data_IF_907057760730
#
_entry.id   IF_907057760730
#
_cell.length_a   1.000
_cell.length_b   1.000
_cell.length_c   1.000
_cell.angle_alpha   90.00
_cell.angle_beta   90.00
_cell.angle_gamma   90.00
#
_symmetry.space_group_name_H-M   'P 1'
#
loop_
_entity.id
_entity.type
_entity.pdbx_description
1 polymer ?
#
# COMPACT_ATOMS: atom_id res chain seq x y z
N UNK A 1 17.63 -24.65 4.94
CA UNK A 1 17.29 -23.22 4.77
C UNK A 1 18.46 -22.51 5.09
N UNK A 2 18.63 -21.30 4.28
CA UNK A 2 19.10 -20.21 4.10
C UNK A 2 19.59 -19.45 5.34
N UNK A 3 20.16 -19.13 6.20
CA UNK A 3 20.26 -18.30 7.44
C UNK A 3 20.14 -17.12 6.86
N UNK A 4 18.94 -16.43 7.91
CA UNK A 4 18.72 -15.22 7.50
C UNK A 4 19.33 -14.44 8.42
N UNK A 5 19.38 -13.15 8.09
CA UNK A 5 20.55 -11.90 8.49
C UNK A 5 19.80 -10.62 8.63
N UNK A 6 20.41 -9.81 9.40
CA UNK A 6 19.73 -8.16 9.44
C UNK A 6 20.31 -7.52 8.40
N UNK A 7 20.17 -6.80 7.60
CA UNK A 7 20.65 -5.43 7.24
C UNK A 7 20.68 -4.68 7.48
N UNK A 8 22.42 -4.05 7.41
CA UNK A 8 22.40 -2.44 7.70
C UNK A 8 22.53 -2.07 6.33
N UNK A 9 22.00 -0.95 6.13
CA UNK A 9 21.77 -0.40 4.81
C UNK A 9 22.50 1.23 4.90
N UNK A 10 23.50 1.97 4.10
CA UNK A 10 23.47 3.18 4.26
C UNK A 10 24.72 3.46 3.64
N UNK A 11 24.90 4.76 3.19
CA UNK A 11 25.86 5.86 2.30
C UNK A 11 27.05 5.44 2.81
N UNK A 12 28.06 4.51 3.04
CA UNK A 12 28.86 4.00 3.78
C UNK A 12 30.36 5.51 3.20
N UNK A 13 30.12 5.97 1.99
CA UNK A 13 30.67 7.17 2.02
C UNK A 13 30.91 8.62 2.95
N UNK A 14 29.90 8.23 3.88
CA UNK A 14 29.74 9.25 5.20
C UNK A 14 29.32 8.70 6.12
N UNK A 15 28.89 7.42 6.35
CA UNK A 15 28.45 6.78 7.37
C UNK A 15 28.90 5.66 7.84
N UNK A 16 30.35 5.03 7.56
CA UNK A 16 30.76 3.60 7.50
C UNK A 16 30.90 3.37 8.83
N UNK A 17 31.29 4.57 9.97
CA UNK A 17 31.30 3.88 11.06
C UNK A 17 30.55 3.71 12.16
N UNK A 18 29.71 4.47 12.24
CA UNK A 18 28.16 4.08 12.37
C UNK A 18 27.18 3.35 11.93
N UNK A 19 27.38 2.83 10.81
CA UNK A 19 26.91 1.16 10.66
C UNK A 19 27.98 0.19 10.38
N UNK A 20 29.44 0.47 11.13
CA UNK A 20 29.91 -0.42 11.82
C UNK A 20 29.63 -0.57 13.16
N UNK A 21 29.70 0.36 13.61
CA UNK A 21 29.34 0.64 14.91
C UNK A 21 27.62 -0.25 15.13
N UNK A 22 27.03 -0.15 14.37
CA UNK A 22 25.30 -1.12 14.55
C UNK A 22 25.94 -2.53 14.28
N UNK A 23 26.80 -2.85 12.93
CA UNK A 23 27.17 -4.38 12.95
C UNK A 23 27.05 -5.24 13.89
N UNK A 24 28.32 -4.45 14.30
CA UNK A 24 29.21 -4.86 15.73
C UNK A 24 27.91 -5.42 17.23
N UNK A 25 27.15 -4.61 17.18
CA UNK A 25 26.70 -4.40 18.06
C UNK A 25 25.28 -6.16 18.21
N UNK A 26 24.99 -5.71 16.86
CA UNK A 26 23.95 -7.21 16.50
C UNK A 26 24.76 -8.06 16.17
N UNK A 27 25.66 -8.03 15.93
CA UNK A 27 26.54 -9.67 15.80
C UNK A 27 27.00 -10.01 17.10
N UNK A 28 27.16 -9.51 18.38
CA UNK A 28 27.30 -9.51 19.58
C UNK A 28 25.73 -9.62 20.34
N UNK A 29 24.56 -10.05 19.30
CA UNK A 29 23.54 -10.86 19.91
C UNK A 29 23.49 -12.15 19.32
N UNK A 30 24.13 -13.09 18.75
CA UNK A 30 24.51 -14.28 18.26
C UNK A 30 23.62 -14.20 16.40
N UNK A 31 23.39 -12.82 16.37
CA UNK A 31 22.58 -12.78 14.62
C UNK A 31 23.56 -12.44 13.75
N UNK A 32 23.30 -12.60 12.54
CA UNK A 32 24.07 -12.36 11.25
C UNK A 32 23.57 -10.93 10.84
N UNK A 33 24.97 -10.67 10.27
CA UNK A 33 24.66 -8.78 9.90
C UNK A 33 25.37 -8.86 8.20
N UNK A 34 24.36 -8.21 7.62
CA UNK A 34 24.78 -7.88 6.18
C UNK A 34 24.89 -6.82 5.71
N UNK A 35 25.93 -6.39 5.29
CA UNK A 35 26.26 -4.29 5.20
C UNK A 35 26.25 -3.80 3.63
N UNK A 36 24.90 -3.49 3.62
CA UNK A 36 24.76 -2.66 2.15
C UNK A 36 25.10 -1.45 2.31
N UNK A 37 26.49 -1.04 1.09
CA UNK A 37 26.68 -0.03 0.91
C UNK A 37 25.58 0.89 -0.10
N UNK A 38 25.06 1.86 -0.02
CA UNK A 38 24.28 2.75 -0.90
C UNK A 38 24.77 4.46 -1.45
N UNK A 39 25.98 4.13 -1.33
CA UNK A 39 27.05 5.41 -1.73
C UNK A 39 26.84 5.81 -3.18
N UNK A 40 26.74 7.04 -3.92
CA UNK A 40 26.30 7.38 -5.33
C UNK A 40 27.81 8.35 -5.59
N UNK A 41 28.18 8.80 -5.20
CA UNK A 41 29.51 9.41 -5.72
C UNK A 41 30.79 8.90 -6.42
N UNK A 42 30.70 7.26 -6.34
CA UNK A 42 32.33 6.58 -7.03
C UNK A 42 31.72 5.15 -7.08
N UNK A 43 31.81 4.55 -8.01
CA UNK A 43 31.54 2.71 -8.14
C UNK A 43 32.46 2.21 -7.75
N UNK A 44 33.65 3.31 -7.34
CA UNK A 44 35.11 2.16 -7.12
C UNK A 44 35.35 2.20 -5.83
N UNK A 45 34.32 2.61 -4.62
CA UNK A 45 34.52 2.86 -3.95
C UNK A 45 34.47 1.76 -2.50
N UNK A 46 35.59 1.21 -2.40
CA UNK A 46 35.57 -0.34 -1.76
C UNK A 46 35.40 0.08 -0.26
N UNK A 47 34.47 -0.06 0.48
CA UNK A 47 33.99 -0.48 2.00
C UNK A 47 34.00 -1.95 2.22
N UNK A 48 34.43 -2.23 2.99
CA UNK A 48 34.46 -3.27 3.86
C UNK A 48 33.19 -3.73 4.42
N UNK A 49 32.15 -4.17 3.08
CA UNK A 49 30.94 -4.28 3.10
C UNK A 49 30.35 -5.72 2.65
N UNK A 50 28.98 -6.21 2.73
CA UNK A 50 28.75 -7.81 2.45
C UNK A 50 28.25 -7.09 0.73
N UNK A 51 27.83 -6.32 0.39
CA UNK A 51 27.38 -5.78 -0.93
C UNK A 51 27.48 -4.51 -1.04
N UNK A 52 28.58 -3.77 -1.92
CA UNK A 52 28.81 -2.88 -2.30
C UNK A 52 28.03 -2.06 -2.99
N UNK A 53 28.18 -0.78 -3.35
CA UNK A 53 27.12 0.08 -4.61
C UNK A 53 26.80 -0.08 -5.44
N UNK A 54 27.82 -0.89 -5.84
CA UNK A 54 28.07 -1.57 -7.49
C UNK A 54 27.06 -2.76 -7.76
N UNK A 55 27.20 -3.66 -6.94
CA UNK A 55 26.38 -5.00 -6.57
C UNK A 55 25.18 -3.99 -6.52
N UNK A 56 24.86 -2.92 -5.50
CA UNK A 56 22.86 -2.89 -5.65
C UNK A 56 22.62 -1.81 -6.72
N UNK A 57 23.72 -1.14 -7.66
CA UNK A 57 23.27 -0.41 -8.63
C UNK A 57 22.98 -1.10 -10.08
N UNK A 58 23.53 -2.06 -10.21
CA UNK A 58 23.31 -3.75 -10.73
C UNK A 58 21.67 -3.90 -10.77
N UNK A 59 21.12 -3.79 -9.85
CA UNK A 59 19.73 -4.23 -10.32
C UNK A 59 18.47 -2.99 -10.35
N UNK A 60 19.36 -1.91 -11.05
CA UNK A 60 18.27 -0.66 -11.56
C UNK A 60 18.08 -1.26 -12.65
N UNK A 61 16.75 -1.03 -13.12
CA UNK A 61 16.51 -1.76 -14.56
C UNK A 61 17.07 -0.86 -16.07
N UNK A 62 17.57 0.24 -15.78
CA UNK A 62 18.39 0.77 -16.81
C UNK A 62 20.10 0.70 -16.55
N UNK A 63 20.37 -0.46 -15.61
CA UNK A 63 21.98 -0.64 -15.51
C UNK A 63 22.51 0.21 -14.14
N UNK A 64 23.30 0.25 -13.99
CA UNK A 64 24.63 0.69 -12.85
C UNK A 64 24.62 2.04 -13.08
N UNK A 65 24.78 2.63 -14.87
CA UNK A 65 25.36 3.89 -15.09
C UNK A 65 24.04 4.76 -15.10
N UNK A 66 22.74 4.59 -14.73
CA UNK A 66 21.96 5.69 -14.10
C UNK A 66 22.02 5.68 -12.86
N UNK A 67 22.96 5.17 -12.20
CA UNK A 67 22.91 5.23 -10.60
C UNK A 67 24.22 6.23 -10.42
N UNK A 68 25.34 5.76 -11.43
CA UNK A 68 26.59 6.81 -11.24
C UNK A 68 26.08 7.93 -12.35
N UNK A 69 25.57 8.45 -12.88
CA UNK A 69 25.46 9.51 -13.91
C UNK A 69 25.88 11.00 -13.24
N UNK A 70 26.71 11.52 -12.42
CA UNK A 70 27.06 12.35 -11.60
C UNK A 70 26.00 13.40 -11.04
N UNK A 71 24.60 13.27 -11.32
CA UNK A 71 23.88 13.72 -10.83
C UNK A 71 24.05 13.77 -9.25
N UNK A 72 23.72 14.14 -8.45
CA UNK A 72 23.23 13.90 -6.94
C UNK A 72 21.94 13.40 -6.81
N UNK A 73 21.27 14.13 -7.22
CA UNK A 73 19.66 13.95 -7.06
C UNK A 73 19.21 12.98 -8.01
N UNK A 74 19.35 12.99 -9.22
CA UNK A 74 19.51 11.76 -9.95
C UNK A 74 19.92 10.50 -9.26
N UNK A 75 21.00 10.61 -9.32
CA UNK A 75 21.71 9.02 -8.48
C UNK A 75 21.06 8.60 -7.17
N UNK A 76 20.47 9.91 -6.68
CA UNK A 76 19.97 9.38 -5.28
C UNK A 76 18.68 8.30 -5.23
N UNK A 77 17.57 8.71 -6.22
CA UNK A 77 16.54 8.47 -6.87
C UNK A 77 17.05 6.83 -7.65
N UNK A 78 18.13 7.05 -8.50
CA UNK A 78 18.46 5.49 -9.25
C UNK A 78 18.52 4.65 -8.03
N UNK A 79 19.38 5.31 -7.15
CA UNK A 79 19.85 3.93 -6.08
C UNK A 79 19.01 3.49 -5.00
N UNK A 80 17.85 4.77 -4.71
CA UNK A 80 16.76 4.22 -4.41
C UNK A 80 16.02 2.81 -4.55
N UNK A 81 15.56 3.23 -6.46
CA UNK A 81 14.95 2.14 -7.02
C UNK A 81 15.82 0.61 -7.34
N UNK A 82 17.14 0.96 -7.35
CA UNK A 82 17.93 -0.26 -7.77
C UNK A 82 18.45 -0.75 -6.47
N UNK A 83 18.00 0.05 -5.05
CA UNK A 83 18.01 -0.91 -3.33
C UNK A 83 16.66 -1.61 -3.08
N UNK A 84 15.57 -0.71 -3.31
CA UNK A 84 14.19 -1.30 -3.67
C UNK A 84 13.85 -2.92 -4.20
N UNK A 85 14.59 -2.43 -5.73
CA UNK A 85 14.96 -4.29 -6.60
C UNK A 85 15.59 -5.41 -5.90
N UNK A 86 17.36 -4.89 -5.15
CA UNK A 86 17.64 -5.66 -4.51
C UNK A 86 17.20 -5.98 -3.46
N UNK A 87 16.77 -5.42 -2.61
CA UNK A 87 16.23 -6.01 -1.45
C UNK A 87 14.74 -7.32 -1.66
N UNK A 88 14.16 -6.53 -2.48
CA UNK A 88 12.90 -7.90 -3.13
C UNK A 88 13.32 -8.49 -3.59
N UNK A 89 14.63 -9.33 -4.30
CA UNK A 89 15.45 -10.08 -4.62
C UNK A 89 15.71 -10.91 -3.54
N UNK A 90 16.08 -10.64 -2.18
CA UNK A 90 15.98 -11.65 -0.94
C UNK A 90 15.00 -12.43 -0.55
N UNK A 91 16.09 -13.55 -0.55
CA UNK A 91 14.58 -14.52 0.39
C UNK A 91 15.78 -14.64 1.84
N UNK A 92 16.58 -14.28 2.31
CA UNK A 92 17.37 -14.39 3.47
C UNK A 92 17.27 -12.97 4.50
N UNK A 93 16.19 -12.50 4.03
CA UNK A 93 16.26 -10.75 4.95
C UNK A 93 15.58 -11.43 6.40
N UNK A 94 16.34 -11.62 7.99
CA UNK A 94 15.65 -11.23 9.08
C UNK A 94 14.67 -9.90 10.05
N UNK A 95 15.86 -8.85 9.23
CA UNK A 95 15.46 -7.49 9.36
C UNK A 95 16.16 -6.49 8.35
N UNK A 96 16.09 -5.36 8.59
CA UNK A 96 16.63 -4.40 7.93
C UNK A 96 16.27 -2.87 9.19
N UNK A 97 17.69 -2.12 9.10
CA UNK A 97 18.26 -0.95 10.31
C UNK A 97 18.93 -0.41 9.21
N UNK A 98 18.43 0.74 8.80
CA UNK A 98 18.78 2.12 8.23
C UNK A 98 19.45 2.75 8.79
N UNK A 99 20.34 3.47 8.45
CA UNK A 99 20.78 5.25 9.39
C UNK A 99 20.79 6.20 8.53
N UNK A 100 20.75 7.77 8.23
CA UNK A 100 21.07 8.71 7.57
C UNK A 100 19.98 9.88 8.09
N UNK A 101 20.67 11.10 7.12
CA UNK A 101 19.60 12.57 7.12
C UNK A 101 18.59 12.05 6.21
N UNK A 102 17.77 13.43 5.75
CA UNK A 102 17.39 13.34 5.03
C UNK A 102 17.00 12.69 3.41
N UNK A 103 18.51 12.51 2.63
CA UNK A 103 18.50 12.05 1.87
C UNK A 103 18.83 10.61 1.83
N UNK A 104 19.24 9.62 2.67
CA UNK A 104 19.47 8.61 3.48
C UNK A 104 18.38 7.74 3.21
N UNK A 105 17.42 9.22 4.59
CA UNK A 105 16.29 8.21 4.92
C UNK A 105 15.25 7.82 3.55
N UNK A 106 15.55 8.95 2.72
CA UNK A 106 14.58 9.09 1.62
C UNK A 106 14.90 7.75 0.45
N UNK A 107 16.37 7.37 0.30
CA UNK A 107 16.91 6.57 -0.41
C UNK A 107 16.27 4.97 0.65
N UNK A 108 16.57 4.68 1.32
CA UNK A 108 16.42 3.28 2.26
C UNK A 108 15.06 2.92 2.14
N UNK A 109 14.18 4.11 2.53
CA UNK A 109 12.62 3.62 3.44
C UNK A 109 11.93 2.85 1.95
N UNK A 110 11.88 3.66 0.73
CA UNK A 110 10.98 2.81 -0.05
C UNK A 110 11.41 1.37 -0.42
N UNK A 111 12.64 0.83 -0.19
CA UNK A 111 12.95 -0.45 -0.02
C UNK A 111 12.51 -1.46 1.17
N UNK A 112 12.35 -0.61 2.24
CA UNK A 112 11.68 -0.86 3.49
C UNK A 112 10.09 -1.27 3.41
N UNK A 113 9.85 0.02 3.05
CA UNK A 113 8.20 -0.23 2.50
C UNK A 113 7.66 -1.21 1.15
N UNK A 114 8.42 -1.94 0.27
CA UNK A 114 8.21 -3.03 -0.37
C UNK A 114 8.54 -3.95 0.43
N UNK A 115 9.04 -4.30 1.36
CA UNK A 115 9.48 -5.67 2.13
C UNK A 115 7.89 -5.92 3.12
N UNK A 116 7.90 -7.10 3.42
CA UNK A 116 6.11 -7.53 4.36
C UNK A 116 6.00 -7.02 5.13
N UNK A 117 5.14 -6.62 5.45
CA UNK A 117 4.66 -6.46 6.60
C UNK A 117 4.83 -7.52 8.07
N UNK A 118 5.23 -7.41 8.54
CA UNK A 118 5.89 -8.46 10.10
C UNK A 118 6.82 -8.47 10.63
N UNK A 119 7.77 -8.03 9.17
CA UNK A 119 9.41 -8.08 9.06
C UNK A 119 10.21 -7.26 9.74
N UNK A 120 10.74 -7.14 10.79
CA UNK A 120 11.80 -5.61 11.59
C UNK A 120 12.25 -4.95 10.68
N UNK A 121 11.60 -3.49 10.53
CA UNK A 121 12.24 -2.64 9.75
C UNK A 121 12.25 -1.68 10.85
N UNK A 122 13.74 -1.19 10.74
CA UNK A 122 14.20 0.33 11.30
C UNK A 122 15.03 1.13 11.04
N UNK A 123 14.40 2.28 11.11
CA UNK A 123 15.31 3.30 10.24
C UNK A 123 15.19 4.43 11.41
N UNK A 124 17.01 5.11 11.83
CA UNK A 124 16.88 5.70 12.19
C UNK A 124 17.64 7.14 11.13
N UNK A 125 16.73 8.39 11.87
CA UNK A 125 16.40 9.31 10.99
C UNK A 125 16.54 10.70 11.84
N UNK A 126 17.30 12.02 10.49
CA UNK A 126 17.17 13.13 11.14
C UNK A 126 15.73 14.24 11.06
N UNK A 127 14.83 13.01 10.36
CA UNK A 127 13.90 13.43 10.20
C UNK A 127 12.58 13.17 10.74
N UNK A 128 12.90 12.29 11.83
CA UNK A 128 11.85 10.90 12.64
C UNK A 128 10.50 12.19 13.53
N UNK A 129 11.68 13.31 13.78
CA UNK A 129 10.55 14.39 14.63
C UNK A 129 9.88 15.59 13.39
N UNK A 130 9.40 14.71 12.87
CA UNK A 130 8.56 15.52 11.63
C UNK A 130 7.44 14.63 10.81
N UNK A 131 6.99 15.03 9.62
CA UNK A 131 6.55 14.72 8.83
C UNK A 131 7.23 13.39 8.20
N UNK A 132 6.31 12.09 8.91
CA UNK A 132 6.92 10.72 8.48
C UNK A 132 6.16 10.32 7.20
N UNK A 133 5.35 10.59 7.08
CA UNK A 133 3.73 9.98 6.36
C UNK A 133 4.38 8.73 4.95
N UNK A 134 5.12 10.13 4.23
CA UNK A 134 5.79 9.22 2.79
C UNK A 134 7.25 8.83 3.15
N UNK A 135 7.75 8.23 4.22
CA UNK A 135 9.20 7.33 4.70
C UNK A 135 8.57 5.98 5.33
N UNK A 136 7.20 6.08 5.76
CA UNK A 136 6.55 5.26 6.30
C UNK A 136 5.61 4.46 5.59
N UNK A 137 4.74 5.13 4.45
CA UNK A 137 3.82 4.96 3.40
C UNK A 137 2.57 4.08 4.19
N UNK A 138 2.40 3.00 3.77
CA UNK A 138 1.38 1.32 4.07
C UNK A 138 2.21 0.89 4.88
N UNK A 139 3.33 1.13 5.27
CA UNK A 139 4.24 -0.13 6.02
C UNK A 139 4.35 0.31 8.01
N UNK A 140 5.22 -1.34 8.50
CA UNK A 140 5.39 -0.85 9.65
C UNK A 140 6.64 -0.65 9.83
N UNK A 141 6.92 0.38 9.30
CA UNK A 141 8.23 0.94 9.84
C UNK A 141 8.65 1.71 11.06
N UNK A 142 9.46 1.23 11.83
CA UNK A 142 9.90 1.92 13.28
C UNK A 142 11.03 3.15 12.90
N UNK A 143 10.36 4.33 13.15
CA UNK A 143 11.06 5.29 12.76
C UNK A 143 11.76 5.91 14.32
N UNK A 144 13.03 5.72 14.47
CA UNK A 144 14.18 6.33 15.29
C UNK A 144 14.67 7.58 15.46
N UNK A 145 14.43 9.04 15.89
CA UNK A 145 15.33 10.04 15.63
C UNK A 145 16.43 10.20 16.19
N UNK A 146 17.30 10.47 15.67
CA UNK A 146 18.98 10.47 15.55
C UNK A 146 19.16 11.42 16.81
N UNK A 147 18.33 12.20 17.19
CA UNK A 147 18.59 13.31 18.58
C UNK A 147 19.76 14.48 17.24
N UNK A 148 20.78 14.11 17.41
CA UNK A 148 21.76 14.83 16.75
C UNK A 148 21.87 14.51 15.28
N UNK A 149 22.92 15.15 13.97
CA UNK A 149 22.83 14.67 12.86
C UNK A 149 24.00 13.40 12.97
N UNK A 150 23.94 12.74 11.89
CA UNK A 150 24.32 11.33 12.05
C UNK A 150 25.88 11.83 11.26
N UNK A 151 26.76 12.29 11.96
CA UNK A 151 28.08 12.75 11.11
C UNK A 151 29.16 11.97 12.42
N UNK A 152 29.16 10.71 12.60
CA UNK A 152 30.18 10.19 13.62
C UNK A 152 29.68 9.67 15.09
N UNK A 153 30.30 9.42 15.20
CA UNK A 153 30.22 8.58 16.67
C UNK A 153 30.61 9.52 17.55
N UNK A 154 29.95 9.85 18.03
CA UNK A 154 29.76 11.15 19.43
C UNK A 154 28.81 10.23 20.77
N UNK A 155 28.98 10.93 21.73
CA UNK A 155 28.46 10.16 23.23
C UNK A 155 26.72 10.04 22.76
N UNK A 156 26.28 11.00 22.29
CA UNK A 156 24.84 10.60 22.33
C UNK A 156 24.62 9.66 21.08
N UNK A 157 25.38 9.71 20.17
CA UNK A 157 24.87 8.49 18.59
C UNK A 157 25.59 7.41 19.05
N UNK A 158 26.56 7.18 19.78
CA UNK A 158 26.73 5.60 20.52
C UNK A 158 25.01 5.04 21.43
N UNK A 159 24.78 5.89 22.05
CA UNK A 159 23.78 5.38 22.75
C UNK A 159 22.10 5.16 22.13
N UNK A 160 22.18 6.33 20.84
CA UNK A 160 20.52 5.94 20.09
C UNK A 160 21.49 4.60 19.30
N UNK A 161 22.53 5.16 18.63
CA UNK A 161 22.32 3.81 17.96
C UNK A 161 22.83 2.09 18.34
N UNK A 162 22.84 2.44 18.89
CA UNK A 162 23.04 0.74 20.36
C UNK A 162 21.68 0.82 20.75
N UNK A 163 20.58 1.58 20.92
CA UNK A 163 19.39 1.37 21.34
C UNK A 163 18.77 0.92 19.94
N UNK A 164 18.97 1.10 18.63
CA UNK A 164 18.51 0.98 17.71
C UNK A 164 18.99 -0.50 17.16
N UNK A 165 20.31 -0.85 17.35
CA UNK A 165 21.13 -1.72 17.21
C UNK A 165 20.09 -3.22 17.91
N UNK A 166 19.65 -2.89 19.52
CA UNK A 166 19.58 -3.67 20.05
C UNK A 166 17.80 -4.01 20.11
N UNK A 167 17.03 -2.73 19.72
CA UNK A 167 15.77 -2.81 18.93
C UNK A 167 15.21 -3.58 17.89
N UNK A 168 16.09 -3.42 16.92
CA UNK A 168 16.14 -4.83 15.71
C UNK A 168 16.26 -5.68 15.99
N UNK A 169 17.22 -6.20 16.98
CA UNK A 169 17.85 -7.57 17.49
C UNK A 169 17.17 -8.27 18.20
N UNK A 170 16.17 -7.47 19.12
CA UNK A 170 15.17 -7.68 19.93
C UNK A 170 13.57 -8.51 19.00
N UNK A 171 13.66 -7.20 18.01
CA UNK A 171 12.86 -8.11 17.39
C UNK A 171 12.87 -9.14 15.85
N UNK A 172 13.90 -9.13 15.82
CA UNK A 172 14.12 -10.57 15.00
C UNK A 172 14.36 -11.49 16.05
N UNK A 173 15.18 -11.84 16.88
CA UNK A 173 15.31 -12.81 18.01
C UNK A 173 14.06 -13.56 19.27
N UNK A 174 13.32 -12.94 19.73
CA UNK A 174 11.73 -12.62 19.93
C UNK A 174 11.00 -12.88 19.02
N UNK A 175 10.37 -14.63 19.04
CA UNK A 175 9.27 -15.21 18.83
C UNK A 175 7.83 -14.70 18.69
N UNK A 176 7.01 -13.84 17.74
CA UNK A 176 5.73 -13.61 18.29
C UNK A 176 4.86 -15.12 18.75
N UNK A 177 4.51 -14.95 19.46
CA UNK A 177 3.37 -16.02 20.25
C UNK A 177 2.58 -16.17 19.07
N UNK A 178 2.25 -17.43 18.67
CA UNK A 178 1.16 -18.12 18.11
C UNK A 178 0.40 -17.92 18.43
N UNK A 179 -0.91 -17.15 18.06
CA UNK A 179 -2.27 -17.35 18.49
C UNK A 179 -2.98 -18.57 17.70
N UNK A 180 -3.45 -19.44 18.89
CA UNK A 180 -4.45 -20.56 18.42
C UNK A 180 -5.75 -20.02 18.02
N UNK A 181 -5.96 -21.04 16.42
CA UNK A 181 -7.28 -21.32 15.92
C UNK A 181 -7.65 -19.09 15.26
N UNK A 182 -6.62 -18.74 14.52
CA UNK A 182 -6.89 -17.26 14.21
C UNK A 182 -7.81 -18.33 12.99
N UNK A 183 -9.01 -16.92 12.71
CA UNK A 183 -9.82 -16.73 11.70
C UNK A 183 -8.77 -16.45 10.60
N UNK A 184 -9.45 -16.89 9.15
CA UNK A 184 -8.60 -16.41 7.79
C UNK A 184 -9.23 -15.09 8.09
N UNK A 185 -8.47 -14.42 7.37
CA UNK A 185 -8.10 -12.84 7.43
C UNK A 185 -8.98 -12.08 6.10
N UNK A 186 -10.19 -10.97 6.18
CA UNK A 186 -10.51 -10.64 5.12
C UNK A 186 -10.55 -9.51 4.94
N UNK A 187 -9.61 -8.16 4.00
CA UNK A 187 -9.74 -7.03 3.80
C UNK A 187 -11.72 -6.31 3.07
N UNK A 188 -12.22 -5.86 3.80
CA UNK A 188 -13.05 -4.84 3.52
C UNK A 188 -13.03 -3.15 3.44
N UNK A 189 -13.35 -3.03 2.00
CA UNK A 189 -13.31 -1.45 1.46
C UNK A 189 -14.58 -1.17 2.33
N UNK A 190 -14.31 0.49 2.97
CA UNK A 190 -15.53 1.01 3.36
C UNK A 190 -15.82 2.47 2.65
N UNK A 191 -17.03 3.40 2.99
CA UNK A 191 -16.91 4.83 2.91
C UNK A 191 -18.11 4.96 3.92
N UNK A 192 -18.41 6.32 3.74
CA UNK A 192 -19.58 6.77 5.17
C UNK A 192 -20.57 6.51 4.17
N UNK A 193 -21.21 6.03 3.08
CA UNK A 193 -21.82 6.39 2.14
C UNK A 193 -22.28 4.36 1.97
N UNK A 194 -21.47 3.87 2.61
CA UNK A 194 -21.52 2.41 2.03
C UNK A 194 -21.53 1.41 3.02
N UNK A 195 -21.79 1.92 4.34
CA UNK A 195 -21.30 1.98 5.60
C UNK A 195 -22.71 0.75 6.42
N UNK A 196 -23.66 1.03 5.86
CA UNK A 196 -24.74 -0.10 5.75
C UNK A 196 -24.89 -1.56 5.07
N UNK A 197 -23.36 -1.35 4.02
CA UNK A 197 -23.71 -2.62 2.72
C UNK A 197 -22.48 -3.43 4.10
N UNK A 198 -21.40 -2.41 4.42
CA UNK A 198 -20.17 -2.82 5.22
C UNK A 198 -20.79 -3.99 6.57
N UNK A 199 -21.55 -3.39 7.39
CA UNK A 199 -21.84 -3.33 8.66
C UNK A 199 -22.87 -4.73 8.13
N UNK A 200 -23.32 -4.96 7.21
CA UNK A 200 -23.99 -6.16 7.02
C UNK A 200 -22.95 -7.30 7.02
N UNK A 201 -22.21 -6.64 5.67
CA UNK A 201 -21.63 -8.12 5.35
C UNK A 201 -20.38 -8.33 6.52
N UNK A 202 -20.25 -7.52 7.43
CA UNK A 202 -19.43 -7.95 8.50
C UNK A 202 -20.06 -8.96 9.89
N UNK A 203 -21.08 -8.31 9.55
CA UNK A 203 -21.70 -9.37 10.72
C UNK A 203 -22.11 -10.71 10.45
N UNK A 204 -22.53 -10.85 8.84
CA UNK A 204 -22.39 -12.02 8.64
C UNK A 204 -21.25 -13.18 8.48
N UNK A 205 -19.73 -12.65 8.25
CA UNK A 205 -18.61 -13.42 8.38
C UNK A 205 -18.09 -13.25 9.53
N UNK A 206 -18.39 -12.58 10.20
CA UNK A 206 -17.18 -12.18 11.64
C UNK A 206 -17.13 -13.07 12.15
N UNK A 207 -18.16 -14.37 12.36
CA UNK A 207 -17.90 -15.74 13.24
C UNK A 207 -17.01 -16.59 12.69
N UNK A 208 -17.09 -16.18 11.37
CA UNK A 208 -16.37 -17.30 10.59
C UNK A 208 -14.28 -16.67 10.09
N UNK A 209 -14.52 -15.28 10.25
CA UNK A 209 -13.48 -14.70 9.40
C UNK A 209 -13.00 -13.56 10.47
N UNK A 210 -11.66 -13.11 10.60
CA UNK A 210 -10.91 -11.86 10.65
C UNK A 210 -11.50 -10.74 9.86
N UNK A 211 -12.48 -10.17 10.09
CA UNK A 211 -13.08 -8.71 8.69
C UNK A 211 -11.86 -7.60 9.34
N UNK A 212 -11.46 -7.04 9.00
CA UNK A 212 -10.49 -6.08 8.53
C UNK A 212 -10.86 -4.68 7.78
N UNK A 213 -11.17 -3.61 8.50
CA UNK A 213 -12.10 -2.71 8.05
C UNK A 213 -10.67 -1.92 7.60
N UNK A 214 -10.96 -1.01 6.25
CA UNK A 214 -10.58 -0.15 5.86
C UNK A 214 -11.15 0.94 5.17
N UNK A 215 -11.16 2.26 5.57
CA UNK A 215 -11.73 3.48 5.03
C UNK A 215 -11.12 4.12 4.29
N UNK A 216 -11.57 3.47 2.95
CA UNK A 216 -11.19 4.14 1.23
C UNK A 216 -10.91 5.64 1.03
N UNK A 217 -10.02 6.32 2.12
CA UNK A 217 -9.66 7.38 1.88
C UNK A 217 -8.16 7.33 0.94
N UNK A 218 -7.62 6.14 0.33
CA UNK A 218 -6.47 6.24 -1.00
C UNK A 218 -5.93 5.12 0.32
N UNK A 219 -5.33 5.70 1.41
CA UNK A 219 -4.45 4.60 2.30
C UNK A 219 -4.85 3.75 3.06
N UNK A 220 -6.49 3.57 2.66
CA UNK A 220 -6.98 2.73 3.48
C UNK A 220 -6.84 1.48 2.58
N UNK A 221 -7.24 1.88 0.85
CA UNK A 221 -7.05 0.43 0.46
C UNK A 221 -5.99 0.60 -0.02
N UNK A 222 -4.59 1.33 0.16
CA UNK A 222 -3.26 1.26 -0.18
C UNK A 222 -2.81 -0.30 1.19
N UNK A 223 -2.87 0.22 2.40
CA UNK A 223 -2.86 -0.72 3.08
C UNK A 223 -3.66 -1.78 3.32
N UNK A 224 -4.81 -2.05 2.71
CA UNK A 224 -5.72 -3.45 2.08
C UNK A 224 -4.62 -4.24 1.77
N UNK A 225 -4.20 -3.35 0.57
CA UNK A 225 -3.15 -4.06 -0.86
C UNK A 225 -2.16 -4.54 0.38
N UNK A 226 -1.67 -3.92 0.71
CA UNK A 226 -0.06 -3.75 1.58
C UNK A 226 -0.22 -5.62 2.47
N UNK A 227 -1.19 -5.41 2.81
CA UNK A 227 -1.21 -6.41 3.77
C UNK A 227 -1.66 -7.64 2.78
N UNK A 228 -2.70 -7.88 1.86
CA UNK A 228 -2.67 -9.01 1.01
C UNK A 228 -1.56 -9.43 0.50
N UNK A 229 -0.42 -8.15 -0.44
CA UNK A 229 0.55 -8.73 -0.64
C UNK A 229 1.86 -9.10 0.11
N UNK A 230 1.34 -9.18 1.16
CA UNK A 230 2.45 -10.03 2.46
C UNK A 230 1.27 -11.16 3.19
N UNK A 231 0.67 -11.87 2.24
CA UNK A 231 -0.16 -12.69 2.86
C UNK A 231 -0.66 -12.57 4.13
N UNK A 232 -1.13 -11.68 4.57
CA UNK A 232 -2.02 -11.30 5.96
C UNK A 232 -3.22 -11.51 5.25
N UNK A 233 -3.77 -11.11 4.15
CA UNK A 233 -5.25 -11.39 4.27
C UNK A 233 -5.71 -12.68 3.19
N UNK A 234 -6.39 -13.87 3.69
CA UNK A 234 -7.01 -14.42 3.18
C UNK A 234 -7.73 -14.08 1.81
N UNK A 235 -8.50 -13.35 2.13
CA UNK A 235 -9.68 -12.87 0.63
C UNK A 235 -9.79 -11.48 0.73
N UNK A 236 -10.49 -10.71 -0.42
CA UNK A 236 -11.22 -9.64 -0.17
C UNK A 236 -12.55 -9.05 -0.52
N UNK A 237 -12.86 -8.84 0.23
CA UNK A 237 -14.25 -7.87 -0.54
C UNK A 237 -14.08 -6.13 -0.44
N UNK A 238 -14.10 -6.20 -1.91
CA UNK A 238 -13.58 -4.87 -2.03
C UNK A 238 -14.59 -3.50 -2.57
N UNK A 239 -15.65 -3.95 -1.63
CA UNK A 239 -16.87 -3.31 -2.07
C UNK A 239 -17.15 -1.76 -2.49
N UNK A 240 -16.44 -0.80 -2.16
CA UNK A 240 -16.06 0.59 -1.76
C UNK A 240 -14.67 0.67 -2.54
N UNK A 241 -15.05 1.21 -4.36
CA UNK A 241 -13.56 1.65 -4.91
C UNK A 241 -13.87 2.88 -5.34
N UNK A 242 -14.13 3.95 -4.11
CA UNK A 242 -13.74 5.59 -4.44
C UNK A 242 -12.72 5.77 -4.73
N UNK A 243 -11.76 5.68 -4.35
CA UNK A 243 -10.18 5.87 -4.26
C UNK A 243 -9.89 6.14 -5.95
N UNK A 244 -10.56 5.21 -6.51
CA UNK A 244 -10.26 5.48 -7.79
C UNK A 244 -11.08 6.50 -8.98
N UNK A 245 -12.14 7.12 -8.47
CA UNK A 245 -12.68 8.31 -8.47
C UNK A 245 -11.44 9.51 -8.18
N UNK A 246 -10.70 9.90 -7.15
CA UNK A 246 -9.86 10.65 -6.90
C UNK A 246 -8.82 10.60 -7.67
N UNK A 247 -8.38 9.27 -7.58
CA UNK A 247 -7.14 8.88 -8.64
C UNK A 247 -7.07 9.63 -9.97
N UNK A 248 -8.43 9.21 -10.66
CA UNK A 248 -8.53 9.67 -11.85
C UNK A 248 -8.89 11.18 -12.54
N UNK A 249 -9.23 11.86 -11.19
CA UNK A 249 -10.11 12.82 -11.33
C UNK A 249 -9.84 14.03 -10.40
N UNK A 250 -8.39 13.68 -9.85
CA UNK A 250 -7.72 14.80 -8.87
C UNK A 250 -8.22 15.09 -7.61
N UNK A 251 -9.02 14.11 -7.12
CA UNK A 251 -9.23 14.28 -5.53
C UNK A 251 -8.26 13.58 -4.61
N UNK A 252 -8.93 14.18 -3.31
CA UNK A 252 -7.44 14.21 -2.37
C UNK A 252 -7.50 12.87 -1.57
N UNK A 253 -8.18 11.93 -1.76
CA UNK A 253 -8.59 10.56 -1.30
C UNK A 253 -7.92 9.97 -2.36
N UNK A 254 -7.51 10.21 -2.92
CA UNK A 254 -6.83 9.31 -4.23
C UNK A 254 -5.72 7.89 -3.65
N UNK A 255 -6.42 7.01 -4.49
CA UNK A 255 -5.08 5.67 -4.15
C UNK A 255 -4.03 5.80 -5.14
N UNK A 256 -3.34 5.15 -5.43
CA UNK A 256 -1.94 4.87 -6.59
C UNK A 256 -2.38 4.13 -7.83
N UNK A 257 -2.01 4.08 -8.93
CA UNK A 257 -1.97 3.52 -10.05
C UNK A 257 -2.42 1.77 -10.06
N UNK A 258 -1.40 1.83 -8.79
CA UNK A 258 -1.24 0.14 -9.02
C UNK A 258 -2.55 -0.29 -7.91
N UNK A 259 -3.22 0.36 -7.97
CA UNK A 259 -4.91 -0.08 -7.42
C UNK A 259 -5.13 -1.32 -7.82
N UNK A 260 -5.71 -2.52 -7.39
CA UNK A 260 -6.35 -3.56 -7.87
C UNK A 260 -5.14 -4.80 -8.19
N UNK A 261 -3.90 -3.71 -8.16
CA UNK A 261 -2.98 -5.31 -9.38
C UNK A 261 -2.72 -6.19 -8.20
N UNK A 262 -2.60 -5.89 -6.95
CA UNK A 262 -2.28 -7.13 -5.95
C UNK A 262 -3.39 -8.30 -6.02
N UNK A 263 -4.68 -8.05 -6.54
CA UNK A 263 -5.35 -9.34 -6.81
C UNK A 263 -5.27 -10.40 -8.15
N UNK A 264 -4.37 -9.64 -8.73
CA UNK A 264 -3.65 -10.29 -9.93
C UNK A 264 -2.32 -10.93 -9.70
N UNK A 265 -1.84 -10.28 -8.77
CA UNK A 265 -0.20 -10.87 -8.24
C UNK A 265 -0.12 -11.91 -7.23
N UNK A 266 -1.38 -11.68 -6.29
CA UNK A 266 -1.88 -12.73 -4.83
C UNK A 266 -2.65 -14.02 -5.77
N UNK A 267 -3.59 -13.54 -6.53
CA UNK A 267 -4.72 -14.60 -6.64
C UNK A 267 -5.93 -14.88 -5.41
N UNK A 268 -5.74 -14.08 -4.55
CA UNK A 268 -6.71 -14.20 -3.53
C UNK A 268 -8.09 -14.05 -4.06
N UNK A 269 -8.89 -14.78 -3.01
CA UNK A 269 -10.43 -14.82 -3.50
C UNK A 269 -10.87 -13.62 -3.80
N UNK A 270 -11.88 -12.79 -4.38
CA UNK A 270 -11.91 -11.36 -4.85
C UNK A 270 -12.97 -11.23 -5.09
N UNK A 271 -14.17 -10.10 -4.38
CA UNK A 271 -15.16 -9.85 -4.11
C UNK A 271 -15.62 -8.19 -4.34
N UNK A 272 -15.42 -7.98 -5.71
CA UNK A 272 -15.66 -6.24 -5.79
C UNK A 272 -16.79 -5.46 -5.80
N UNK A 273 -16.93 -4.39 -5.81
CA UNK A 273 -18.28 -3.76 -6.28
C UNK A 273 -17.61 -2.06 -6.32
N UNK A 274 -18.96 -1.60 -7.52
CA UNK A 274 -18.88 0.14 -7.19
C UNK A 274 -18.95 1.54 -6.46
N UNK A 275 -18.92 0.63 -5.22
CA UNK A 275 -19.11 1.51 -4.28
C UNK A 275 -18.46 2.74 -4.05
N UNK A 276 -19.75 4.21 -3.84
CA UNK A 276 -18.69 5.29 -3.87
C UNK A 276 -18.08 5.44 -5.36
N UNK A 277 -18.60 4.71 -6.19
CA UNK A 277 -17.64 5.99 -7.46
C UNK A 277 -18.60 6.97 -8.07
N UNK A 278 -20.04 7.56 -7.30
CA UNK A 278 -20.67 8.52 -7.98
C UNK A 278 -19.92 9.41 -7.30
N UNK A 279 -18.62 9.98 -6.42
CA UNK A 279 -18.19 10.55 -6.04
C UNK A 279 -16.58 11.11 -5.82
N UNK A 280 -16.57 12.25 -6.59
CA UNK A 280 -14.67 12.71 -6.05
C UNK A 280 -14.45 13.80 -4.53
N UNK A 281 -13.82 13.31 -3.61
CA UNK A 281 -13.71 13.82 -3.11
C UNK A 281 -12.38 15.24 -2.76
N UNK A 282 -12.93 16.19 -2.28
CA UNK A 282 -12.41 17.66 -2.21
C UNK A 282 -12.50 17.80 -0.83
N UNK A 283 -11.14 18.80 -0.58
CA UNK A 283 -11.25 19.63 0.90
C UNK A 283 -12.34 20.34 1.04
N UNK A 284 -12.17 21.48 1.35
CA UNK A 284 -12.82 22.93 1.50
C UNK A 284 -13.22 23.48 0.13
N UNK A 285 -14.65 23.86 0.32
CA UNK A 285 -15.24 24.04 -1.12
C UNK A 285 -13.98 25.31 -1.37
N UNK A 286 -13.35 26.22 -1.21
CA UNK A 286 -12.15 27.19 -1.50
C UNK A 286 -10.86 26.50 -2.64
N UNK A 287 -10.31 25.39 -2.18
CA UNK A 287 -9.41 24.34 -2.88
C UNK A 287 -9.73 23.18 -3.46
N UNK A 288 -11.36 23.64 -4.27
CA UNK A 288 -11.74 23.08 -5.26
C UNK A 288 -11.02 23.47 -6.74
N UNK A 289 -10.28 22.63 -7.61
CA UNK A 289 -10.09 23.06 -8.77
C UNK A 289 -10.59 24.07 -9.18
N UNK A 290 -10.54 25.20 -10.09
CA UNK A 290 -11.40 26.00 -10.55
C UNK A 290 -11.82 25.26 -12.05
N UNK A 291 -11.49 24.31 -12.59
CA UNK A 291 -12.33 23.39 -14.04
C UNK A 291 -13.66 23.42 -13.41
N UNK A 292 -13.73 22.45 -12.16
CA UNK A 292 -14.51 22.36 -11.79
C UNK A 292 -15.60 23.09 -11.15
N UNK A 293 -15.70 24.01 -11.26
CA UNK A 293 -16.70 25.39 -10.62
C UNK A 293 -17.99 25.13 -11.15
N UNK A 294 -18.30 24.42 -11.70
CA UNK A 294 -19.89 24.30 -12.50
C UNK A 294 -20.59 22.84 -12.40
N UNK A 295 -19.82 22.23 -11.39
CA UNK A 295 -19.95 20.48 -11.14
C UNK A 295 -21.25 20.82 -9.68
N UNK A 296 -21.83 19.73 -9.86
CA UNK A 296 -22.56 19.36 -8.64
C UNK A 296 -21.71 18.71 -7.26
N UNK A 297 -22.05 19.99 -5.94
CA UNK A 297 -21.45 19.36 -5.20
C UNK A 297 -22.00 19.05 -3.66
N UNK A 298 -21.68 18.24 -3.24
CA UNK A 298 -22.75 17.89 -1.65
C UNK A 298 -21.95 18.28 -0.58
N UNK A 299 -21.49 19.20 0.44
CA UNK A 299 -21.13 20.03 1.23
C UNK A 299 -21.00 18.57 2.07
N UNK A 300 -20.30 17.86 2.54
CA UNK A 300 -20.50 16.51 3.63
C UNK A 300 -20.11 17.56 5.07
N UNK A 301 -18.93 18.02 5.72
CA UNK A 301 -18.72 18.71 6.23
C UNK A 301 -17.53 20.10 5.70
N UNK A 302 -17.37 20.65 6.91
CA UNK A 302 -16.53 21.73 6.76
C UNK A 302 -14.91 21.96 6.19
N UNK A 303 -14.80 20.79 6.26
CA UNK A 303 -13.51 20.20 5.59
C UNK A 303 -13.57 19.29 4.27
N UNK A 304 -14.79 18.58 4.06
CA UNK A 304 -14.65 17.88 3.07
C UNK A 304 -15.75 18.31 2.10
N UNK A 305 -16.00 17.92 0.75
CA UNK A 305 -16.69 18.73 -0.12
C UNK A 305 -16.93 17.47 -1.30
N UNK A 306 -18.10 16.59 -1.59
CA UNK A 306 -17.85 15.58 -2.50
C UNK A 306 -18.65 16.00 -3.68
N UNK A 307 -17.99 15.81 -4.85
CA UNK A 307 -18.44 16.02 -5.77
C UNK A 307 -19.22 15.22 -7.18
N UNK A 308 -20.06 15.25 -7.55
CA UNK A 308 -20.76 14.40 -7.85
C UNK A 308 -20.17 13.63 -9.83
N UNK A 309 -19.87 12.90 -9.85
CA UNK A 309 -19.29 12.46 -11.09
C UNK A 309 -20.01 12.24 -12.55
N UNK A 310 -19.54 12.41 -13.84
CA UNK A 310 -20.30 12.63 -14.98
C UNK A 310 -20.34 11.26 -15.30
N UNK A 311 -21.00 11.18 -16.82
CA UNK A 311 -21.27 9.84 -17.66
C UNK A 311 -19.84 9.61 -18.01
N UNK A 312 -18.90 10.37 -18.53
CA UNK A 312 -17.83 10.17 -19.14
C UNK A 312 -16.73 9.81 -18.30
N UNK A 313 -16.62 10.32 -16.93
CA UNK A 313 -16.46 10.33 -16.07
C UNK A 313 -16.47 8.44 -15.30
N UNK A 314 -17.91 8.06 -15.30
CA UNK A 314 -18.06 6.76 -15.02
C UNK A 314 -18.01 5.59 -16.23
N UNK A 315 -17.45 6.34 -17.43
CA UNK A 315 -17.26 5.13 -18.33
C UNK A 315 -15.64 5.27 -18.17
N UNK A 316 -14.98 6.40 -17.91
CA UNK A 316 -13.62 6.65 -17.48
C UNK A 316 -13.30 5.11 -16.68
N UNK A 317 -13.92 5.06 -15.58
CA UNK A 317 -13.74 4.54 -14.33
C UNK A 317 -13.88 2.78 -14.74
N UNK A 318 -15.14 2.96 -15.26
CA UNK A 318 -15.56 1.33 -15.84
C UNK A 318 -14.77 0.31 -16.62
N UNK A 319 -13.87 1.23 -17.53
CA UNK A 319 -12.82 0.87 -18.42
C UNK A 319 -11.25 0.55 -17.70
N UNK A 320 -11.25 1.59 -17.04
CA UNK A 320 -10.14 0.88 -15.75
C UNK A 320 -10.26 0.29 -14.95
N UNK A 321 -11.20 -0.23 -14.36
CA UNK A 321 -11.48 -1.05 -13.19
C UNK A 321 -11.50 -2.54 -14.41
N UNK A 322 -12.27 -2.35 -15.59
CA UNK A 322 -12.16 -3.90 -16.21
C UNK A 322 -11.16 -4.36 -16.90
N UNK A 323 -10.09 -3.43 -17.14
CA UNK A 323 -8.42 -3.49 -17.56
C UNK A 323 -8.02 -4.33 -16.31
N UNK A 324 -8.18 -3.70 -15.08
CA UNK A 324 -7.43 -4.60 -14.14
C UNK A 324 -7.69 -5.52 -13.67
N UNK A 325 -9.00 -5.79 -13.60
CA UNK A 325 -10.02 -7.28 -13.13
C UNK A 325 -9.13 -8.30 -14.80
N UNK A 326 -9.10 -7.88 -15.71
CA UNK A 326 -8.30 -8.31 -16.95
C UNK A 326 -7.39 -9.16 -16.72
N UNK A 327 -6.42 -8.54 -15.99
CA UNK A 327 -5.07 -9.27 -15.47
C UNK A 327 -5.13 -9.87 -14.61
N UNK A 328 -6.34 -10.24 -13.55
CA UNK A 328 -6.52 -11.01 -12.51
C UNK A 328 -6.99 -12.56 -13.16
N UNK A 329 -6.28 -13.35 -12.33
CA UNK A 329 -6.23 -14.79 -12.53
C UNK A 329 -6.82 -16.05 -11.90
N UNK A 330 -7.00 -15.52 -10.75
CA UNK A 330 -7.50 -16.43 -9.52
C UNK A 330 -9.37 -15.73 -9.37
N UNK A 331 -9.73 -16.30 -8.79
CA UNK A 331 -11.59 -16.17 -8.83
C UNK A 331 -11.83 -14.72 -8.45
N UNK A 332 -12.64 -14.30 -9.09
CA UNK A 332 -12.81 -12.79 -8.99
C UNK A 332 -14.35 -12.69 -9.13
N UNK A 333 -15.13 -12.10 -8.14
CA UNK A 333 -16.73 -11.65 -8.57
C UNK A 333 -16.23 -10.14 -8.34
N UNK A 334 -17.41 -9.58 -9.48
CA UNK A 334 -17.47 -7.99 -9.52
C UNK A 334 -18.92 -8.00 -9.01
N UNK A 335 -19.24 -7.23 -8.79
CA UNK A 335 -20.71 -7.00 -8.39
C UNK A 335 -21.09 -5.43 -9.24
N UNK A 336 -22.14 -5.49 -9.96
CA UNK A 336 -22.69 -4.41 -10.24
C UNK A 336 -24.34 -4.17 -9.44
N UNK A 337 -24.00 -2.88 -8.81
CA UNK A 337 -25.61 -2.50 -8.26
C UNK A 337 -26.32 -1.64 -8.50
N UNK A 338 -27.32 -2.54 -9.33
CA UNK A 338 -28.00 -1.68 -10.16
C UNK A 338 -29.39 -0.66 -9.31
N UNK A 339 -29.28 -0.50 -8.35
CA UNK A 339 -30.13 0.26 -7.65
C UNK A 339 -29.27 1.94 -7.27
N UNK A 340 -28.01 1.80 -7.44
CA UNK A 340 -27.17 2.99 -7.60
C UNK A 340 -26.54 2.38 -6.23
N UNK A 341 -24.95 3.43 -6.75
CA UNK A 341 -23.16 2.98 -6.02
C UNK A 341 -23.22 3.30 -4.60
N UNK A 342 -24.11 4.05 -3.72
CA UNK A 342 -23.97 4.87 -2.54
C UNK A 342 -25.58 5.63 -2.31
N UNK A 343 -24.80 5.88 -0.72
CA UNK A 343 -26.65 6.45 0.00
C UNK A 343 -26.89 7.52 -0.78
N UNK A 344 -25.78 8.35 -1.64
CA UNK A 344 -26.35 9.74 -2.31
C UNK A 344 -26.46 9.30 -3.52
N UNK A 345 -26.32 8.39 -3.82
CA UNK A 345 -26.81 7.69 -5.28
C UNK A 345 -27.84 6.89 -5.04
N UNK A 346 -29.37 6.86 -4.91
CA UNK A 346 -30.30 6.39 -4.29
C UNK A 346 -31.69 7.23 -4.80
N UNK A 347 -32.68 6.50 -5.29
CA UNK A 347 -34.36 7.72 -5.63
C UNK A 347 -34.37 8.38 -5.08
N UNK A 348 -34.43 10.03 -5.19
CA UNK A 348 -34.82 11.01 -4.66
C UNK A 348 -33.60 11.69 -3.51
N UNK A 349 -32.43 11.40 -3.71
CA UNK A 349 -31.13 11.81 -3.26
C UNK A 349 -30.33 12.63 -4.01
N UNK A 350 -29.73 13.21 -4.03
CA UNK A 350 -29.02 14.46 -4.77
C UNK A 350 -28.41 13.62 -5.70
N UNK A 351 -26.84 12.83 -5.89
CA UNK A 351 -26.29 12.31 -6.63
C UNK A 351 -26.85 11.04 -7.67
N UNK A 352 -28.16 10.46 -7.20
CA UNK A 352 -29.24 10.15 -8.11
C UNK A 352 -28.63 10.22 -9.65
N UNK A 353 -28.63 9.59 -10.12
CA UNK A 353 -28.24 9.11 -11.66
C UNK A 353 -28.06 8.12 -12.44
N UNK A 354 -29.10 7.26 -12.93
CA UNK A 354 -29.19 6.36 -13.62
C UNK A 354 -28.90 6.15 -14.51
N UNK A 355 -28.60 7.49 -15.27
CA UNK A 355 -27.25 7.25 -16.87
C UNK A 355 -25.98 7.45 -16.43
N UNK A 356 -25.69 7.78 -15.40
CA UNK A 356 -24.01 7.81 -15.13
C UNK A 356 -23.95 6.69 -14.85
N UNK A 357 -24.70 5.91 -13.89
CA UNK A 357 -24.40 4.13 -13.17
C UNK A 357 -24.16 3.42 -14.64
N UNK A 358 -25.28 3.83 -15.91
CA UNK A 358 -25.51 2.61 -16.83
C UNK A 358 -24.37 3.22 -17.72
N UNK A 359 -24.05 4.31 -17.99
CA UNK A 359 -22.62 4.34 -18.51
C UNK A 359 -21.31 3.61 -17.65
N UNK A 360 -21.05 3.58 -15.93
CA UNK A 360 -20.48 2.84 -15.81
C UNK A 360 -20.30 1.33 -15.86
N UNK A 361 -21.60 0.67 -15.95
CA UNK A 361 -21.93 -0.39 -15.59
C UNK A 361 -21.45 -0.98 -17.43
N UNK A 362 -22.22 0.14 -18.09
CA UNK A 362 -21.46 -0.50 -19.82
C UNK A 362 -20.35 -0.77 -20.14
N UNK A 363 -19.04 0.22 -19.29
CA UNK A 363 -18.00 0.17 -19.72
C UNK A 363 -17.50 -0.96 -19.23
N UNK A 364 -17.58 -1.70 -17.78
CA UNK A 364 -17.62 -2.68 -17.30
C UNK A 364 -17.82 -3.63 -18.25
N UNK A 365 -18.95 -4.23 -18.52
CA UNK A 365 -19.54 -5.10 -19.45
C UNK A 365 -18.49 -5.13 -20.68
N UNK A 366 -18.83 -4.39 -21.28
CA UNK A 366 -18.22 -4.01 -22.77
C UNK A 366 -16.36 -4.32 -22.27
N UNK A 367 -15.70 -3.91 -21.53
CA UNK A 367 -14.26 -4.09 -20.85
C UNK A 367 -13.67 -5.40 -20.66
N UNK A 368 -14.61 -5.66 -19.43
CA UNK A 368 -14.47 -7.38 -18.71
C UNK A 368 -14.57 -8.84 -19.73
N UNK A 369 -13.54 -9.03 -19.88
CA UNK A 369 -13.63 -10.87 -20.28
C UNK A 369 -13.90 -11.59 -19.36
N UNK A 370 -15.11 -11.67 -19.63
CA UNK A 370 -15.49 -12.36 -18.57
C UNK A 370 -14.97 -14.14 -18.54
N UNK A 371 -14.79 -15.10 -17.62
CA UNK A 371 -14.43 -16.41 -17.35
C UNK A 371 -15.08 -17.43 -16.57
N UNK A 372 -14.89 -18.49 -16.30
CA UNK A 372 -15.37 -19.28 -15.49
C UNK A 372 -15.25 -18.69 -13.93
N UNK A 373 -13.87 -18.23 -13.74
CA UNK A 373 -13.52 -17.72 -12.78
C UNK A 373 -13.45 -16.21 -12.39
N UNK A 374 -13.53 -15.50 -13.49
CA UNK A 374 -13.71 -13.46 -13.63
C UNK A 374 -15.40 -13.61 -14.01
N UNK A 375 -15.82 -13.00 -13.16
CA UNK A 375 -17.54 -12.78 -13.42
C UNK A 375 -17.94 -11.23 -13.13
N UNK A 376 -18.93 -11.14 -14.01
CA UNK A 376 -19.61 -9.30 -13.46
C UNK A 376 -21.10 -10.07 -13.37
N UNK A 377 -21.38 -9.67 -12.11
CA UNK A 377 -22.62 -10.17 -11.83
C UNK A 377 -23.62 -9.01 -11.40
N UNK A 378 -24.46 -8.82 -12.14
CA UNK A 378 -25.85 -7.86 -11.88
C UNK A 378 -26.72 -7.83 -10.92
N UNK A 379 -26.64 -6.82 -9.59
CA UNK A 379 -27.17 -7.49 -8.50
C UNK A 379 -28.67 -6.15 -8.49
N UNK A 380 -30.05 -6.79 -8.65
CA UNK A 380 -31.04 -5.97 -9.29
C UNK A 380 -31.23 -5.02 -7.37
N UNK A 381 -30.40 -4.35 -6.97
CA UNK A 381 -30.11 -3.59 -5.64
C UNK A 381 -29.37 -2.20 -5.59
N UNK A 382 -30.03 -1.53 -4.74
CA UNK A 382 -28.84 -0.46 -4.19
C UNK A 382 -27.66 -1.44 -3.13
N UNK A 383 -26.47 -0.44 -3.34
CA UNK A 383 -25.29 -1.30 -2.59
C UNK A 383 -25.83 -1.27 -1.54
N UNK A 384 -26.65 -0.18 -0.29
CA UNK A 384 -27.16 0.01 1.02
C UNK A 384 -27.89 -1.47 1.03
N UNK A 385 -28.78 -1.62 0.17
CA UNK A 385 -29.85 -2.86 0.42
C UNK A 385 -29.32 -4.08 0.93
N UNK A 386 -30.13 -4.37 1.87
CA UNK A 386 -29.17 -6.07 2.53
C UNK A 386 -29.47 -7.21 1.81
N UNK A 387 -30.17 -7.07 0.67
CA UNK A 387 -29.97 -8.54 0.01
C UNK A 387 -28.34 -8.13 -1.03
N UNK A 388 -28.42 -7.35 -1.22
CA UNK A 388 -26.86 -6.75 -1.93
C UNK A 388 -25.74 -7.07 -1.69
N UNK A 389 -25.87 -6.64 0.08
CA UNK A 389 -24.67 -7.68 1.01
C UNK A 389 -24.91 -9.00 1.20
N UNK A 390 -25.70 -9.89 1.43
CA UNK A 390 -26.63 -11.19 0.87
C UNK A 390 -26.24 -11.58 -0.20
N UNK A 391 -25.47 -11.11 -1.55
CA UNK A 391 -25.09 -11.66 -2.69
C UNK A 391 -24.00 -11.52 -2.56
N UNK A 392 -23.22 -10.26 -1.88
CA UNK A 392 -21.77 -10.23 -1.79
C UNK A 392 -21.24 -11.26 -0.90
N UNK A 393 -21.75 -11.70 -0.06
CA UNK A 393 -21.53 -12.84 0.96
C UNK A 393 -21.46 -14.49 0.06
N UNK A 394 -22.43 -14.59 -0.41
CA UNK A 394 -22.70 -15.64 -0.69
C UNK A 394 -21.59 -15.65 -2.14
N UNK A 395 -21.42 -14.98 -3.22
CA UNK A 395 -20.54 -14.91 -3.92
C UNK A 395 -19.18 -15.07 -3.89
N UNK A 396 -18.89 -14.69 -1.92
CA UNK A 396 -17.26 -14.99 -1.55
C UNK A 396 -17.28 -16.10 -1.11
N UNK A 397 -18.57 -16.64 -0.62
CA UNK A 397 -18.85 -18.00 0.17
C UNK A 397 -18.41 -19.18 -1.34
N UNK A 398 -18.78 -18.97 -2.88
CA UNK A 398 -19.29 -19.52 -3.47
C UNK A 398 -17.64 -20.00 -4.30
N UNK A 399 -16.32 -18.97 -4.04
CA UNK A 399 -15.11 -18.67 -4.00
C UNK A 399 -13.92 -18.87 -3.35
N UNK A 400 -14.70 -18.81 -2.24
CA UNK A 400 -13.78 -19.58 -1.18
C UNK A 400 -13.27 -20.62 -0.87
N UNK A 401 -14.79 -21.81 -0.57
CA UNK A 401 -14.93 -23.30 -1.09
C UNK A 401 -14.02 -23.99 -1.79
N UNK A 402 -13.56 -23.24 -3.15
CA UNK A 402 -12.90 -23.51 -3.95
C UNK A 402 -11.48 -23.18 -3.98
N UNK A 403 -11.09 -22.45 -2.75
CA UNK A 403 -9.39 -22.40 -2.14
C UNK A 403 -9.55 -23.86 -1.48
#
# INVERSE_FOLDING_TARGET
>A
MKRKTVYVATTFDTKSEEAFYIRDLINATDLLVTTVDLSTKSPDSQFNTTFSAQDIAAHHPQGSASVFCGDRGKSMVAMAQAFEKFMLSRDDVAGIIGLGGSGGTSLITPAMQALPIGLPKLMVSTMASGDVSNYIGASDIAMLYSVTDIAGLNRISRQVLANAAHSIAGAVKFVIPEVKNEKPALGLTMFGVTTPCMQAISAQLTDKFDCLTFHATGTGGTAMEKLAASHLLDGLLDITTTEICDLLFGGVLACGPDRLDVVAQTELPYVGSCGALDMVNFGNPNTIPAHYKDRLFYPHNAQVTLMRTTKEENQQMGEWIGRKLNACHGEVRFLIPEGGVSALDAPGQLFWSPENDAALFEALEKTVIQTERRRLIRVPYNINDPRFADEAVNQFHQIWNKK
#
